data_IF_623436309116
#
_entry.id   IF_623436309116
#
_cell.length_a   1.000
_cell.length_b   1.000
_cell.length_c   1.000
_cell.angle_alpha   90.00
_cell.angle_beta   90.00
_cell.angle_gamma   90.00
#
_symmetry.space_group_name_H-M   'P 1'
#
loop_
_entity.id
_entity.type
_entity.pdbx_description
1 polymer ?
#
# COMPACT_ATOMS: atom_id res chain seq x y z
N UNK A 1 -7.10 17.50 31.32
CA UNK A 1 -7.22 18.62 30.80
C UNK A 1 -8.05 18.33 29.43
N UNK A 2 -9.68 18.58 29.63
CA UNK A 2 -10.36 18.35 28.26
C UNK A 2 -10.25 19.64 27.84
N UNK A 3 -9.14 20.00 26.85
CA UNK A 3 -9.32 21.41 26.00
C UNK A 3 -10.60 20.93 25.07
N UNK A 4 -11.87 21.54 25.28
CA UNK A 4 -12.92 21.05 24.15
C UNK A 4 -12.57 21.83 22.59
N UNK A 5 -12.24 20.38 21.97
CA UNK A 5 -12.23 21.08 20.24
C UNK A 5 -13.20 21.85 19.79
N UNK A 6 -12.21 23.01 19.45
CA UNK A 6 -13.80 24.10 18.43
C UNK A 6 -13.51 23.01 17.47
N UNK A 7 -14.49 23.00 16.36
CA UNK A 7 -14.54 22.39 15.30
C UNK A 7 -13.77 23.17 14.24
N UNK A 8 -13.37 21.97 13.37
CA UNK A 8 -12.59 22.32 11.87
C UNK A 8 -12.67 22.63 11.23
N UNK A 9 -13.76 22.60 10.37
CA UNK A 9 -14.40 22.27 9.04
C UNK A 9 -13.74 22.41 8.10
N UNK A 10 -12.36 22.90 7.69
CA UNK A 10 -11.30 22.65 7.04
C UNK A 10 -10.52 21.48 6.97
N UNK A 11 -10.01 21.15 8.21
CA UNK A 11 -9.52 19.67 8.27
C UNK A 11 -10.17 18.79 8.36
N UNK A 12 -11.83 18.83 8.79
CA UNK A 12 -12.94 18.47 8.58
C UNK A 12 -13.22 17.39 6.71
N UNK A 13 -12.92 18.24 5.77
CA UNK A 13 -13.27 18.32 4.62
C UNK A 13 -12.20 17.59 4.08
N UNK A 14 -11.19 18.18 4.45
CA UNK A 14 -9.52 17.57 4.01
C UNK A 14 -9.24 16.46 4.31
N UNK A 15 -10.08 15.59 5.29
CA UNK A 15 -10.29 14.46 5.85
C UNK A 15 -11.24 13.77 4.60
N UNK A 16 -12.56 14.28 4.98
CA UNK A 16 -13.34 13.38 3.97
C UNK A 16 -13.04 12.90 2.51
N UNK A 17 -12.42 14.31 1.73
CA UNK A 17 -12.12 14.05 0.92
C UNK A 17 -10.88 12.93 0.64
N UNK A 18 -9.70 12.98 1.47
CA UNK A 18 -8.88 11.94 1.73
C UNK A 18 -9.46 10.29 1.70
N UNK A 19 -10.37 10.53 2.65
CA UNK A 19 -11.33 9.21 2.77
C UNK A 19 -11.84 8.54 1.87
N UNK A 20 -12.44 9.90 0.85
CA UNK A 20 -13.40 8.72 -0.21
C UNK A 20 -11.79 8.54 -1.56
N UNK A 21 -11.24 9.48 -1.15
CA UNK A 21 -10.05 9.00 -2.48
C UNK A 21 -9.20 7.52 -2.20
N UNK A 22 -9.22 7.58 -0.61
CA UNK A 22 -8.26 6.07 -0.07
C UNK A 22 -9.64 4.72 -0.52
N UNK A 23 -11.19 4.69 -0.14
CA UNK A 23 -11.84 4.16 -0.41
C UNK A 23 -11.79 3.84 -2.07
N UNK A 24 -12.03 4.61 -3.14
CA UNK A 24 -11.86 4.54 -4.33
C UNK A 24 -10.95 4.04 -4.70
N UNK A 25 -9.63 4.00 -4.35
CA UNK A 25 -8.71 3.24 -4.60
C UNK A 25 -8.68 2.00 -4.25
N UNK A 26 -8.96 1.57 -3.03
CA UNK A 26 -9.71 0.45 -1.87
C UNK A 26 -10.21 -0.52 -3.29
N UNK A 27 -11.45 0.21 -3.64
CA UNK A 27 -12.61 -0.58 -4.48
C UNK A 27 -11.97 -0.96 -5.84
N UNK A 28 -10.78 0.41 -6.85
CA UNK A 28 -10.31 -0.38 -7.81
C UNK A 28 -8.95 -1.20 -7.27
N UNK A 29 -8.95 -1.41 -6.18
CA UNK A 29 -7.60 -2.38 -6.46
C UNK A 29 -8.36 -3.90 -5.85
N UNK A 30 -9.68 -4.05 -5.31
CA UNK A 30 -10.91 -4.45 -5.04
C UNK A 30 -11.00 -5.87 -6.64
N UNK A 31 -11.38 -4.58 -7.35
CA UNK A 31 -12.01 -5.26 -8.84
C UNK A 31 -10.51 -5.82 -9.53
N UNK A 32 -9.57 -4.69 -9.37
CA UNK A 32 -8.24 -5.34 -10.48
C UNK A 32 -7.80 -6.73 -9.40
N UNK A 33 -7.55 -6.86 -8.44
CA UNK A 33 -7.66 -8.08 -7.37
C UNK A 33 -8.54 -9.41 -8.08
N UNK A 34 -9.74 -9.23 -8.00
CA UNK A 34 -10.58 -10.22 -8.32
C UNK A 34 -11.15 -10.08 -9.87
N UNK A 35 -10.58 -9.39 -10.37
CA UNK A 35 -10.70 -9.67 -12.39
C UNK A 35 -9.07 -10.58 -12.95
N UNK A 36 -8.52 -9.74 -11.99
CA UNK A 36 -6.91 -9.85 -12.58
C UNK A 36 -6.86 -8.64 -13.48
N UNK A 37 -5.23 -8.59 -13.65
CA UNK A 37 -5.28 -7.73 -14.91
C UNK A 37 -5.91 -7.88 -15.93
N UNK A 38 -6.56 -7.41 -16.92
CA UNK A 38 -7.15 -7.75 -18.01
C UNK A 38 -5.69 -8.28 -19.33
N UNK A 39 -5.12 -8.93 -19.08
CA UNK A 39 -3.32 -9.24 -19.86
C UNK A 39 -4.15 -10.64 -20.47
N UNK A 40 -4.05 -10.80 -21.99
CA UNK A 40 -4.55 -11.18 -22.87
C UNK A 40 -4.42 -12.72 -22.91
N UNK A 41 -4.16 -13.47 -21.64
CA UNK A 41 -4.58 -15.01 -21.11
C UNK A 41 -6.10 -14.67 -20.65
N UNK A 42 -7.06 -14.99 -21.31
CA UNK A 42 -8.59 -14.91 -21.14
C UNK A 42 -9.28 -16.36 -20.71
N UNK A 43 -7.78 -16.83 -19.67
CA UNK A 43 -8.54 -18.28 -19.27
C UNK A 43 -8.03 -18.43 -18.29
N UNK A 44 -7.60 -17.84 -17.30
CA UNK A 44 -7.21 -17.66 -16.03
C UNK A 44 -8.23 -17.57 -15.29
N UNK A 45 -9.66 -17.94 -14.93
CA UNK A 45 -10.32 -18.31 -14.08
C UNK A 45 -9.25 -18.30 -12.62
N UNK A 46 -9.76 -17.35 -11.80
CA UNK A 46 -9.01 -17.36 -10.31
C UNK A 46 -9.28 -18.68 -9.83
N UNK A 47 -8.69 -19.83 -9.75
CA UNK A 47 -8.95 -21.14 -8.95
C UNK A 47 -8.16 -20.40 -7.63
N UNK A 48 -8.59 -19.73 -6.74
CA UNK A 48 -8.25 -18.98 -5.10
C UNK A 48 -6.94 -18.03 -5.43
N UNK A 49 -7.79 -17.26 -5.69
CA UNK A 49 -6.35 -15.91 -5.90
C UNK A 49 -5.89 -16.06 -4.44
N UNK A 50 -4.60 -15.65 -4.38
CA UNK A 50 -3.77 -15.78 -2.96
C UNK A 50 -4.29 -14.18 -2.54
N UNK A 51 -5.14 -15.00 -0.94
CA UNK A 51 -5.47 -13.79 0.18
C UNK A 51 -4.84 -12.23 0.25
N UNK A 52 -3.37 -12.46 0.15
CA UNK A 52 -2.28 -11.58 0.11
C UNK A 52 -2.63 -10.32 -1.15
N UNK A 53 -3.39 -10.94 -2.10
CA UNK A 53 -3.56 -10.13 -2.94
C UNK A 53 -4.39 -8.79 -2.35
N UNK A 54 -4.98 -9.01 -1.28
CA UNK A 54 -6.23 -7.77 -0.75
C UNK A 54 -5.78 -7.07 0.78
N UNK A 55 -4.93 -7.21 0.63
CA UNK A 55 -3.82 -6.63 1.92
C UNK A 55 -4.18 -5.82 1.39
N UNK A 56 -4.03 -4.88 0.51
CA UNK A 56 -4.12 -3.61 -0.18
C UNK A 56 -5.38 -3.43 0.08
N UNK A 57 -6.33 -4.03 -0.09
CA UNK A 57 -7.80 -3.57 -0.21
C UNK A 57 -7.95 -3.45 1.33
N UNK A 58 -7.64 -4.11 2.30
CA UNK A 58 -7.88 -3.90 3.83
C UNK A 58 -7.15 -2.91 4.38
N UNK A 59 -6.22 -2.41 4.03
CA UNK A 59 -5.31 -1.19 4.63
C UNK A 59 -5.96 0.24 3.91
N UNK A 60 -6.53 0.05 2.78
CA UNK A 60 -7.08 1.13 2.12
C UNK A 60 -8.48 1.54 3.07
N UNK A 61 -9.15 0.47 2.75
CA UNK A 61 -10.98 0.37 3.67
C UNK A 61 -10.68 1.01 5.22
N UNK A 62 -9.87 0.56 5.61
CA UNK A 62 -9.77 0.96 7.07
C UNK A 62 -9.19 2.53 7.34
N UNK A 63 -8.03 2.88 5.93
CA UNK A 63 -7.60 3.97 6.20
C UNK A 63 -8.26 4.88 6.01
N UNK A 64 -9.63 4.69 4.87
CA UNK A 64 -10.25 5.78 4.14
C UNK A 64 -11.59 5.41 5.37
N UNK A 65 -11.70 4.80 5.84
CA UNK A 65 -12.99 4.41 7.11
C UNK A 65 -12.30 5.45 8.16
N UNK A 66 -11.72 5.47 8.71
CA UNK A 66 -11.36 6.70 9.85
C UNK A 66 -10.74 7.68 9.30
N UNK A 67 -10.36 8.52 8.13
CA UNK A 67 -10.44 9.47 7.68
C UNK A 67 -11.76 10.40 7.23
N UNK A 68 -12.80 9.64 6.62
CA UNK A 68 -14.28 9.80 6.86
C UNK A 68 -14.81 9.93 8.12
N UNK A 69 -14.36 9.23 9.16
CA UNK A 69 -15.16 9.37 10.51
C UNK A 69 -14.23 10.48 11.30
N UNK A 70 -13.10 10.96 11.29
CA UNK A 70 -12.45 11.85 11.77
C UNK A 70 -12.82 13.09 11.43
N UNK A 71 -13.38 13.31 9.93
CA UNK A 71 -14.11 14.22 8.88
C UNK A 71 -15.38 14.69 9.59
N UNK A 72 -16.49 13.67 9.34
CA UNK A 72 -17.27 13.67 10.16
C UNK A 72 -17.21 14.43 11.77
N UNK A 73 -16.09 13.83 12.18
CA UNK A 73 -16.46 14.85 14.18
C UNK A 73 -15.86 15.66 13.86
N UNK A 74 -14.78 16.25 12.63
CA UNK A 74 -14.49 17.36 13.03
C UNK A 74 -15.68 18.62 12.58
N UNK A 75 -16.52 18.12 11.68
CA UNK A 75 -17.24 19.28 11.23
C UNK A 75 -18.66 18.88 11.78
N UNK A 76 -18.96 18.44 12.93
CA UNK A 76 -20.41 17.92 13.75
C UNK A 76 -20.12 19.37 14.79
N UNK A 77 -21.10 20.22 15.32
CA UNK A 77 -21.19 20.91 16.17
C UNK A 77 -21.25 19.96 17.58
N UNK A 78 -20.15 20.70 18.33
CA UNK A 78 -19.97 20.44 19.93
C UNK A 78 -20.87 19.58 20.63
N UNK A 79 -22.35 20.03 19.83
CA UNK A 79 -23.40 19.76 20.79
C UNK A 79 -23.96 18.28 20.53
N UNK A 80 -23.76 17.44 19.55
CA UNK A 80 -23.84 16.12 18.81
C UNK A 80 -22.64 15.47 19.27
N UNK A 81 -22.78 14.50 20.53
CA UNK A 81 -21.64 13.77 21.15
C UNK A 81 -21.12 12.51 20.18
N UNK A 82 -21.08 12.71 18.73
CA UNK A 82 -20.50 11.98 18.50
C UNK A 82 -18.75 12.09 19.11
N UNK A 83 -18.24 11.58 20.02
CA UNK A 83 -16.94 11.72 20.61
C UNK A 83 -16.20 10.23 20.53
N UNK A 84 -15.64 10.08 19.23
CA UNK A 84 -15.02 8.73 19.39
C UNK A 84 -13.88 9.29 19.90
N UNK A 85 -13.07 8.53 20.92
CA UNK A 85 -11.76 8.88 21.31
C UNK A 85 -10.88 9.47 20.54
N UNK A 86 -9.59 10.14 20.51
CA UNK A 86 -8.79 10.32 19.82
C UNK A 86 -7.58 9.26 19.62
N UNK A 87 -7.95 8.36 18.57
CA UNK A 87 -6.97 7.49 17.88
C UNK A 87 -5.68 7.93 17.08
N UNK A 88 -5.31 8.74 18.29
CA UNK A 88 -3.54 9.57 17.18
C UNK A 88 -2.90 8.54 17.62
N UNK A 89 -2.33 8.01 16.00
CA UNK A 89 -1.47 6.84 15.32
C UNK A 89 -2.07 5.15 15.93
N UNK A 90 -2.95 5.30 16.15
CA UNK A 90 -3.74 3.91 16.25
C UNK A 90 -4.19 2.99 14.89
N UNK A 91 -4.55 3.61 13.89
CA UNK A 91 -4.07 3.63 12.75
C UNK A 91 -2.81 3.21 11.90
N UNK A 92 -2.30 3.84 12.18
CA UNK A 92 -0.49 3.97 12.12
C UNK A 92 0.03 2.49 12.81
N UNK A 93 -0.08 2.32 13.40
CA UNK A 93 -0.06 0.88 14.71
C UNK A 93 -0.57 -0.24 14.19
N UNK A 94 -1.76 0.03 13.63
CA UNK A 94 -2.38 -1.15 12.54
C UNK A 94 -1.99 -1.43 11.40
N UNK A 95 -2.15 0.06 10.54
CA UNK A 95 -2.24 -0.31 8.65
C UNK A 95 -0.48 -0.52 8.69
N UNK A 96 0.16 -0.22 9.06
CA UNK A 96 1.64 0.31 8.60
C UNK A 96 2.08 -0.66 8.75
N UNK A 97 1.86 -2.01 9.68
CA UNK A 97 2.75 -3.16 9.51
C UNK A 97 2.26 -4.70 8.42
N UNK A 98 0.64 -3.79 8.16
CA UNK A 98 0.35 -4.70 7.11
C UNK A 98 0.66 -4.08 5.70
N UNK A 99 1.23 -3.12 5.81
CA UNK A 99 1.59 -2.68 4.41
C UNK A 99 2.92 -3.22 4.61
N UNK A 100 4.19 -3.13 5.10
CA UNK A 100 5.44 -3.54 5.48
C UNK A 100 4.77 -5.44 4.90
N UNK A 101 3.84 -5.97 5.40
CA UNK A 101 3.95 -7.32 5.40
C UNK A 101 3.38 -7.23 3.66
N UNK A 102 3.03 -6.47 2.86
CA UNK A 102 2.82 -6.51 1.88
C UNK A 102 3.21 -6.17 1.05
N UNK A 103 4.58 -5.67 1.07
CA UNK A 103 5.72 -5.71 0.20
C UNK A 103 6.82 -7.10 0.59
N UNK A 104 6.67 -7.51 1.63
CA UNK A 104 7.45 -8.50 1.91
C UNK A 104 7.03 -9.98 1.53
N UNK A 105 5.63 -9.97 1.36
CA UNK A 105 4.57 -11.13 1.00
C UNK A 105 5.10 -10.82 -0.53
N UNK A 106 4.82 -9.95 -1.11
CA UNK A 106 5.11 -9.47 -2.77
C UNK A 106 6.45 -10.02 -3.67
N UNK A 107 7.34 -10.05 -2.90
CA UNK A 107 8.88 -10.05 -2.78
C UNK A 107 9.06 -11.37 -2.65
N UNK A 108 8.09 -12.07 -2.04
CA UNK A 108 8.88 -13.07 -1.12
C UNK A 108 10.21 -13.15 -0.17
N UNK A 109 9.83 -11.97 0.14
CA UNK A 109 11.82 -11.87 1.23
C UNK A 109 11.41 -12.17 3.12
N UNK A 110 12.08 -12.86 3.34
CA UNK A 110 12.17 -13.69 4.78
C UNK A 110 12.36 -12.30 5.71
N UNK A 111 11.84 -12.70 7.19
CA UNK A 111 11.66 -12.07 8.24
C UNK A 111 10.23 -11.01 8.22
N UNK A 112 9.13 -11.34 7.69
CA UNK A 112 8.03 -10.74 7.89
C UNK A 112 7.27 -10.42 9.03
N UNK A 113 7.02 -11.37 10.19
CA UNK A 113 6.91 -10.95 10.83
C UNK A 113 7.63 -9.70 12.12
N UNK A 114 9.22 -10.00 11.92
CA UNK A 114 10.06 -9.18 12.39
C UNK A 114 9.53 -8.16 11.98
N UNK A 115 9.83 -7.92 10.77
CA UNK A 115 9.47 -6.11 10.11
C UNK A 115 8.23 -5.75 10.38
N UNK A 116 7.40 -6.49 10.48
CA UNK A 116 6.14 -6.19 10.46
C UNK A 116 6.06 -5.55 12.23
N UNK A 117 6.88 -6.36 12.96
CA UNK A 117 6.79 -6.05 14.64
C UNK A 117 7.93 -4.68 14.95
N UNK A 118 9.06 -4.83 14.13
CA UNK A 118 9.89 -3.49 14.02
C UNK A 118 8.96 -2.31 13.64
N UNK A 119 8.02 -2.34 12.37
CA UNK A 119 7.12 -1.28 12.12
C UNK A 119 6.02 -0.85 13.10
N UNK A 120 5.59 -1.87 14.00
CA UNK A 120 4.41 -1.65 14.95
C UNK A 120 5.14 -1.33 16.26
N UNK A 121 6.25 -1.59 16.63
CA UNK A 121 7.44 -1.19 17.59
C UNK A 121 7.74 0.72 17.22
N UNK A 122 8.25 0.85 16.07
CA UNK A 122 8.68 2.24 15.56
C UNK A 122 7.39 3.06 15.95
N UNK A 123 6.38 2.66 15.79
CA UNK A 123 4.60 3.49 15.65
C UNK A 123 4.75 3.93 16.66
N UNK A 124 4.49 2.35 17.78
CA UNK A 124 4.38 2.35 19.07
C UNK A 124 5.26 3.32 19.68
N UNK A 125 6.27 3.52 19.46
CA UNK A 125 7.41 4.44 20.24
C UNK A 125 6.63 6.18 19.72
N UNK A 126 6.55 6.35 18.52
CA UNK A 126 6.11 7.40 18.30
C UNK A 126 4.90 7.71 18.94
N UNK A 127 4.18 6.97 19.05
CA UNK A 127 2.60 7.15 19.41
C UNK A 127 2.78 7.64 21.37
N UNK A 128 3.91 6.84 21.98
CA UNK A 128 4.78 7.43 23.80
C UNK A 128 5.24 8.46 23.23
N UNK A 129 5.76 9.08 22.77
CA UNK A 129 6.22 10.30 22.14
C UNK A 129 5.11 11.38 22.35
N UNK A 130 4.74 11.24 21.47
CA UNK A 130 3.06 11.91 21.03
C UNK A 130 2.26 12.43 22.50
N UNK A 131 2.17 11.37 23.26
CA UNK A 131 1.37 11.41 24.89
C UNK A 131 2.80 12.29 25.84
N UNK A 132 3.55 12.08 25.56
CA UNK A 132 4.58 12.84 26.29
C UNK A 132 5.59 13.75 26.45
N UNK A 133 5.43 14.57 27.42
CA UNK A 133 6.23 16.00 27.40
C UNK A 133 8.02 15.76 27.23
N UNK A 134 8.34 16.57 26.66
CA UNK A 134 9.69 16.63 27.03
C UNK A 134 10.04 16.85 28.58
N UNK A 135 11.72 15.58 28.59
CA UNK A 135 12.55 15.34 27.94
C UNK A 135 12.37 14.31 27.30
N UNK A 136 11.12 13.32 27.77
CA UNK A 136 10.85 11.52 27.31
C UNK A 136 10.33 11.85 25.83
N UNK A 137 9.80 12.71 25.82
CA UNK A 137 9.67 12.40 24.09
C UNK A 137 10.50 12.34 23.52
N UNK A 138 11.48 13.53 23.37
CA UNK A 138 12.58 13.07 22.38
C UNK A 138 13.54 11.95 22.07
N UNK A 139 13.16 11.29 23.63
CA UNK A 139 14.43 10.21 23.82
C UNK A 139 13.46 8.97 22.51
N UNK A 140 11.65 8.77 23.18
CA UNK A 140 11.29 7.99 22.53
C UNK A 140 11.14 8.25 21.15
N UNK A 141 10.58 9.35 20.36
CA UNK A 141 11.22 9.55 19.20
C UNK A 141 12.30 8.99 18.41
N UNK A 142 13.65 9.15 19.07
CA UNK A 142 15.02 8.85 18.58
C UNK A 142 14.98 7.44 18.86
N UNK A 143 14.68 6.57 19.36
CA UNK A 143 14.30 5.10 19.96
C UNK A 143 12.91 4.47 18.86
N UNK A 144 11.96 5.01 18.47
CA UNK A 144 11.24 4.70 17.58
C UNK A 144 12.17 4.72 15.93
N UNK A 145 12.66 6.62 15.75
CA UNK A 145 13.34 6.49 14.73
C UNK A 145 14.84 5.29 14.45
N UNK A 146 15.33 4.77 15.59
CA UNK A 146 15.66 3.73 15.16
C UNK A 146 16.10 2.09 15.01
N UNK A 147 14.12 1.98 15.59
CA UNK A 147 13.90 0.71 14.73
C UNK A 147 13.02 1.07 13.08
N UNK A 148 12.72 2.25 13.26
CA UNK A 148 12.38 2.62 11.25
C UNK A 148 14.15 2.45 10.58
N UNK A 149 14.75 3.19 11.14
CA UNK A 149 16.04 2.73 10.70
C UNK A 149 16.84 1.07 10.40
N UNK A 150 15.96 0.49 11.20
CA UNK A 150 16.88 -0.79 11.32
C UNK A 150 15.57 -1.58 10.25
N UNK A 151 14.57 -1.49 9.77
CA UNK A 151 13.39 -1.78 9.53
C UNK A 151 13.66 -1.48 7.36
N UNK A 152 14.22 0.07 7.28
CA UNK A 152 14.31 0.26 6.44
C UNK A 152 15.74 -0.37 5.54
N UNK A 153 16.67 -0.16 6.62
CA UNK A 153 17.39 -1.31 5.81
C UNK A 153 17.68 -2.57 5.92
N UNK A 154 16.63 -3.93 6.39
CA UNK A 154 16.40 -4.59 6.45
C UNK A 154 15.69 -4.99 4.89
N UNK A 155 14.28 -4.03 4.90
CA UNK A 155 13.66 -4.19 3.84
C UNK A 155 14.54 -3.78 2.09
N UNK A 156 14.92 -2.60 2.22
CA UNK A 156 16.23 -2.65 1.12
C UNK A 156 16.82 -3.41 0.79
N UNK A 157 17.51 -4.25 2.09
CA UNK A 157 17.93 -5.13 1.52
C UNK A 157 17.70 -6.43 1.16
N UNK A 158 16.75 -6.85 1.00
CA UNK A 158 15.71 -7.97 0.65
C UNK A 158 14.91 -7.67 -0.93
N UNK A 159 14.79 -6.42 -1.38
CA UNK A 159 14.30 -5.64 -2.36
C UNK A 159 15.47 -6.02 -3.43
N UNK A 160 16.64 -5.07 -2.98
CA UNK A 160 17.77 -5.50 -3.65
C UNK A 160 17.99 -6.73 -4.21
N UNK A 161 18.20 -7.59 -3.47
CA UNK A 161 18.01 -9.26 -3.50
C UNK A 161 16.94 -9.13 -4.33
N UNK A 162 15.53 -9.24 -4.75
CA UNK A 162 14.53 -9.42 -5.20
C UNK A 162 14.58 -8.87 -6.60
N UNK A 163 14.97 -7.77 -6.95
CA UNK A 163 15.10 -6.82 -7.40
C UNK A 163 15.26 -7.13 -9.09
N UNK A 164 16.22 -8.09 -9.35
CA UNK A 164 16.93 -8.32 -10.80
C UNK A 164 16.06 -9.98 -10.82
N UNK A 165 15.56 -10.21 -9.98
CA UNK A 165 14.60 -11.70 -10.58
C UNK A 165 13.42 -11.03 -10.92
N UNK A 166 12.76 -9.82 -11.11
CA UNK A 166 11.22 -9.12 -11.45
C UNK A 166 11.68 -9.06 -13.04
N UNK A 167 10.43 -9.57 -13.51
CA UNK A 167 10.48 -9.45 -14.66
C UNK A 167 10.35 -7.71 -15.59
N UNK A 168 10.87 -7.17 -16.59
CA UNK A 168 11.18 -5.65 -16.83
C UNK A 168 9.64 -5.12 -16.49
N UNK A 169 8.71 -5.33 -16.84
CA UNK A 169 7.67 -4.96 -17.46
C UNK A 169 6.85 -4.08 -15.94
N UNK A 170 7.41 -5.58 -14.73
CA UNK A 170 7.33 -4.96 -13.06
C UNK A 170 8.20 -4.63 -12.86
N UNK A 171 9.15 -4.12 -13.33
CA UNK A 171 10.40 -3.11 -12.57
C UNK A 171 9.68 -1.48 -12.28
N UNK A 172 9.04 -0.48 -13.44
CA UNK A 172 8.37 0.40 -13.29
C UNK A 172 7.08 0.40 -12.10
N UNK A 173 6.50 -0.61 -11.37
CA UNK A 173 5.45 -0.28 -10.77
C UNK A 173 5.88 -0.78 -9.27
N UNK A 174 7.68 -1.38 -9.11
CA UNK A 174 8.05 -1.86 -7.65
C UNK A 174 8.98 -0.40 -7.55
N UNK A 175 9.37 0.27 -8.93
CA UNK A 175 9.95 2.09 -8.32
C UNK A 175 8.81 2.77 -7.86
N UNK A 176 7.70 2.68 -8.10
CA UNK A 176 6.48 3.88 -7.79
C UNK A 176 6.20 2.99 -6.25
N UNK A 177 6.47 1.67 -5.89
CA UNK A 177 5.91 1.08 -4.55
C UNK A 177 7.21 1.68 -3.77
N UNK A 178 8.67 1.61 -4.14
CA UNK A 178 9.61 2.32 -3.50
C UNK A 178 9.58 3.10 -3.07
N UNK A 179 9.42 4.41 -4.00
CA UNK A 179 9.37 5.50 -3.51
C UNK A 179 8.09 5.81 -2.67
N UNK A 180 7.26 5.15 -3.01
CA UNK A 180 5.97 5.14 -1.83
C UNK A 180 6.63 5.24 -0.38
N UNK A 181 6.98 4.16 -0.46
CA UNK A 181 7.74 3.58 0.63
C UNK A 181 8.81 4.21 1.50
N UNK A 182 10.06 3.94 0.82
CA UNK A 182 11.22 4.79 1.00
C UNK A 182 11.70 6.06 0.98
N UNK A 183 10.49 7.32 0.09
CA UNK A 183 10.75 8.46 -0.08
C UNK A 183 9.50 9.39 1.06
N UNK A 184 8.13 8.39 1.00
CA UNK A 184 7.29 9.28 1.81
C UNK A 184 7.22 8.85 3.21
N UNK A 185 7.85 7.80 3.87
CA UNK A 185 8.11 7.42 5.27
C UNK A 185 8.46 8.58 5.93
N UNK A 186 9.84 8.71 5.37
CA UNK A 186 11.03 9.76 6.28
C UNK A 186 10.31 10.52 6.42
N UNK A 187 9.29 11.42 5.36
CA UNK A 187 8.63 12.69 6.11
C UNK A 187 7.40 12.50 7.36
N UNK A 188 7.32 11.85 7.81
CA UNK A 188 6.22 11.29 8.59
C UNK A 188 7.09 11.66 10.07
N UNK A 189 8.42 11.36 10.28
CA UNK A 189 8.79 12.01 11.32
C UNK A 189 9.36 13.73 11.39
N UNK A 190 9.51 14.04 9.90
CA UNK A 190 9.43 15.04 10.07
C UNK A 190 8.31 16.26 10.18
N UNK A 191 7.34 15.92 9.84
CA UNK A 191 6.06 16.42 10.06
C UNK A 191 5.64 16.01 11.50
N UNK A 192 5.88 15.16 12.35
CA UNK A 192 5.73 14.63 13.55
C UNK A 192 6.67 16.36 14.33
N UNK A 193 7.83 16.28 14.04
CA UNK A 193 8.78 17.21 14.49
C UNK A 193 8.09 19.01 14.26
N UNK A 194 7.87 19.15 13.02
CA UNK A 194 7.10 20.21 12.77
C UNK A 194 5.34 20.69 13.34
N UNK A 195 5.10 19.78 13.86
CA UNK A 195 3.92 19.39 14.16
C UNK A 195 3.28 20.46 15.52
N UNK A 196 2.07 20.27 15.74
CA UNK A 196 1.47 21.37 17.17
C UNK A 196 1.88 20.77 18.39
N UNK A 197 2.30 19.61 18.27
CA UNK A 197 2.76 18.47 19.92
C UNK A 197 4.27 19.05 19.78
N UNK A 198 4.76 19.31 19.18
CA UNK A 198 6.53 19.73 18.90
C UNK A 198 6.97 20.70 18.54
N UNK A 199 7.56 21.27 17.69
CA UNK A 199 8.07 22.81 17.23
C UNK A 199 6.82 23.70 17.01
N UNK A 200 5.38 23.51 16.79
CA UNK A 200 4.21 24.01 16.09
C UNK A 200 4.31 25.03 15.06
N UNK A 201 4.78 24.41 14.48
CA UNK A 201 5.17 25.25 12.98
C UNK A 201 4.05 25.20 12.12
N UNK A 202 3.57 23.62 11.75
CA UNK A 202 2.17 23.42 11.01
C UNK A 202 0.87 23.70 12.37
N UNK A 203 0.14 24.54 11.66
CA UNK A 203 -0.67 24.32 12.35
C UNK A 203 -1.49 23.27 11.42
N UNK A 204 -3.02 23.29 12.56
CA UNK A 204 -3.90 22.11 12.30
C UNK A 204 -4.19 21.19 11.01
N UNK A 205 -4.39 22.34 10.37
CA UNK A 205 -4.84 22.07 8.90
C UNK A 205 -4.06 21.88 7.91
N UNK A 206 -2.89 22.55 8.30
CA UNK A 206 -1.76 22.11 7.07
C UNK A 206 -1.08 20.65 8.02
N UNK A 207 -1.54 20.48 9.12
CA UNK A 207 -0.81 19.24 9.60
C UNK A 207 -1.62 18.07 9.29
N UNK A 208 -2.94 18.33 8.74
CA UNK A 208 -3.57 16.91 8.26
C UNK A 208 -3.66 17.27 7.06
N UNK A 209 -4.02 18.09 6.70
CA UNK A 209 -3.64 17.78 4.95
C UNK A 209 -2.61 16.59 4.49
N UNK A 210 -1.59 17.88 4.93
CA UNK A 210 -0.25 16.46 4.62
C UNK A 210 -0.65 15.24 4.85
N UNK A 211 -0.67 14.71 6.20
CA UNK A 211 -1.20 12.96 6.50
C UNK A 211 -2.17 12.48 5.31
N UNK A 212 -3.18 13.51 5.04
CA UNK A 212 -3.93 12.83 4.62
C UNK A 212 -3.43 12.38 2.78
N UNK A 213 -2.47 13.51 2.22
CA UNK A 213 -2.08 13.49 1.06
C UNK A 213 -0.59 12.22 1.29
N UNK A 214 -0.19 11.83 2.44
CA UNK A 214 1.00 11.06 2.43
C UNK A 214 0.30 9.45 2.16
N UNK A 215 -0.94 9.74 3.48
CA UNK A 215 -1.66 8.25 3.77
C UNK A 215 -2.03 7.97 2.03
N UNK A 216 -2.49 8.90 1.17
CA UNK A 216 -2.96 8.37 -0.38
C UNK A 216 -1.90 7.52 -0.95
N UNK A 217 -0.91 8.14 -0.86
CA UNK A 217 0.63 7.82 -1.48
C UNK A 217 1.31 6.53 -0.61
N UNK A 218 1.05 6.62 -0.11
CA UNK A 218 1.69 5.15 1.12
C UNK A 218 0.56 3.97 1.17
N UNK A 219 -0.77 4.04 0.88
CA UNK A 219 -1.85 3.23 0.93
C UNK A 219 -1.71 2.88 0.00
N UNK A 220 -2.84 3.74 -0.57
CA UNK A 220 -3.41 4.07 -2.09
C UNK A 220 -2.56 3.53 -3.47
N UNK A 221 -1.68 4.76 -3.52
CA UNK A 221 -0.63 4.39 -4.47
C UNK A 221 0.16 3.34 -4.42
N UNK A 222 0.51 3.34 -3.27
CA UNK A 222 1.02 2.03 -3.06
C UNK A 222 0.81 0.91 -3.54
N UNK A 223 -0.72 0.43 -3.16
CA UNK A 223 -1.66 -1.13 -2.79
C UNK A 223 -1.61 -0.90 -4.51
N UNK A 224 -1.98 -0.22 -4.84
CA UNK A 224 -1.97 -0.33 -7.15
C UNK A 224 -0.79 -0.90 -7.48
N UNK A 225 0.31 -0.12 -6.95
CA UNK A 225 1.33 -0.57 -7.60
C UNK A 225 1.88 -2.24 -7.21
N UNK A 226 1.73 -2.53 -6.27
CA UNK A 226 2.69 -3.86 -5.79
C UNK A 226 1.16 -4.76 -6.50
N UNK A 227 -0.20 -4.54 -6.65
CA UNK A 227 -0.99 -5.08 -6.96
C UNK A 227 -0.85 -5.44 -8.57
N UNK A 228 -0.03 -4.64 -9.58
CA UNK A 228 0.29 -4.24 -10.66
C UNK A 228 1.95 -5.59 -10.99
N UNK A 229 2.36 -5.41 -9.35
CA UNK A 229 3.81 -5.86 -9.35
C UNK A 229 3.35 -7.84 -10.03
N UNK A 230 2.93 -7.92 -8.71
CA UNK A 230 1.87 -9.63 -8.64
C UNK A 230 1.72 -10.12 -9.84
N UNK A 231 0.55 -8.97 -10.06
CA UNK A 231 -0.11 -9.60 -11.59
C UNK A 231 1.21 -9.91 -12.44
N UNK A 232 2.39 -9.29 -13.03
CA UNK A 232 3.51 -9.63 -13.57
C UNK A 232 4.25 -11.05 -12.52
N UNK A 233 4.45 -10.77 -11.92
CA UNK A 233 4.89 -12.18 -11.11
C UNK A 233 4.23 -13.25 -11.37
N UNK A 234 2.36 -13.02 -11.90
CA UNK A 234 1.82 -14.48 -11.49
C UNK A 234 2.17 -14.69 -12.91
N UNK A 235 2.18 -14.10 -14.00
CA UNK A 235 2.40 -14.62 -15.63
C UNK A 235 3.97 -15.41 -15.79
N UNK A 236 4.82 -15.20 -15.33
CA UNK A 236 5.69 -15.98 -14.72
C UNK A 236 5.72 -17.39 -14.37
N UNK A 237 4.56 -17.18 -13.28
CA UNK A 237 4.30 -18.59 -12.37
C UNK A 237 5.59 -18.38 -11.13
N UNK A 238 5.70 -17.50 -10.45
CA UNK A 238 6.75 -16.65 -9.55
C UNK A 238 6.35 -17.36 -8.30
N UNK A 239 4.91 -17.52 -8.36
CA UNK A 239 4.15 -17.65 -6.82
C UNK A 239 4.02 -19.30 -6.51
N UNK A 240 4.50 -19.96 -7.53
CA UNK A 240 4.11 -21.79 -7.72
C UNK A 240 3.05 -22.07 -7.78
N UNK A 241 2.25 -21.56 -8.44
CA UNK A 241 0.89 -21.61 -9.63
C UNK A 241 1.88 -22.21 -10.90
N UNK A 242 2.12 -23.48 -10.78
CA UNK A 242 2.65 -24.43 -11.63
C UNK A 242 1.88 -24.20 -13.15
N UNK A 243 2.43 -23.47 -13.93
CA UNK A 243 2.09 -23.86 -15.32
C UNK A 243 3.27 -24.68 -15.15
N UNK A 244 2.86 -25.80 -15.30
CA UNK A 244 3.78 -26.70 -15.75
C UNK A 244 4.23 -26.50 -17.50
N UNK A 245 5.74 -26.19 -17.70
CA UNK A 245 6.33 -25.41 -18.56
C UNK A 245 6.20 -26.36 -19.68
N UNK A 246 5.63 -27.73 -19.72
CA UNK A 246 5.01 -28.63 -20.61
C UNK A 246 3.99 -28.07 -21.44
N UNK A 247 2.64 -27.66 -20.51
CA UNK A 247 1.36 -26.88 -20.64
C UNK A 247 1.75 -25.60 -22.13
N UNK A 248 2.55 -24.86 -21.39
CA UNK A 248 2.46 -23.38 -21.66
C UNK A 248 3.46 -24.14 -23.34
N UNK A 249 3.90 -24.61 -23.43
CA UNK A 249 5.04 -25.11 -24.54
C UNK A 249 4.20 -25.85 -25.29
N UNK A 250 3.55 -26.72 -25.43
CA UNK A 250 2.58 -27.53 -26.04
C UNK A 250 1.34 -26.79 -26.99
N UNK A 251 1.06 -25.41 -25.81
CA UNK A 251 0.02 -24.33 -26.34
C UNK A 251 0.72 -23.44 -27.04
N UNK A 252 1.56 -22.68 -27.06
CA UNK A 252 2.44 -22.10 -27.86
C UNK A 252 3.13 -22.92 -29.12
N UNK A 253 2.89 -24.14 -29.24
CA UNK A 253 3.54 -25.15 -30.54
C UNK A 253 2.43 -25.14 -31.05
N UNK A 254 1.16 -25.05 -30.40
CA UNK A 254 0.06 -25.51 -31.32
C UNK A 254 -0.49 -24.13 -31.43
N UNK A 255 -0.83 -23.59 -30.78
CA UNK A 255 -1.00 -22.02 -31.68
C UNK A 255 -0.36 -21.48 -32.90
N UNK A 256 1.11 -21.54 -32.43
CA UNK A 256 2.11 -21.53 -33.91
C UNK A 256 2.24 -22.54 -35.03
N UNK A 257 1.16 -23.82 -34.76
CA UNK A 257 1.06 -24.48 -35.31
C UNK A 257 -0.53 -24.59 -36.78
N UNK A 258 -1.23 -23.46 -35.74
CA UNK A 258 -2.50 -23.36 -35.85
C UNK A 258 -2.50 -21.94 -37.06
N UNK A 259 -1.72 -21.06 -36.35
CA UNK A 259 -1.38 -20.02 -37.22
C UNK A 259 -0.35 -19.93 -38.44
N UNK A 260 0.29 -21.38 -38.69
CA UNK A 260 0.92 -21.64 -39.57
C UNK A 260 0.50 -22.31 -40.49
N UNK A 261 -1.01 -22.58 -39.99
CA UNK A 261 -2.14 -23.94 -41.09
C UNK A 261 -2.58 -22.63 -41.79
N UNK A 262 -2.93 -21.19 -41.18
CA UNK A 262 -4.49 -20.57 -41.19
C UNK A 262 -3.34 -19.26 -42.36
N UNK A 263 -2.34 -18.84 -42.56
CA UNK A 263 -1.56 -18.53 -42.82
C UNK A 263 -0.70 -19.30 -44.54
N UNK A 264 -1.01 -20.43 -44.66
CA UNK A 264 -0.82 -21.69 -46.08
C UNK A 264 -2.64 -20.85 -47.11
N UNK A 265 -1.61 -20.04 -48.00
CA UNK A 265 -2.80 -20.03 -48.80
C UNK A 265 -3.31 -20.81 -49.59
N UNK A 266 -4.60 -21.37 -50.01
CA UNK A 266 -5.21 -22.42 -50.37
C UNK A 266 -4.81 -22.29 -51.77
N UNK A 267 -3.75 -23.19 -51.87
CA UNK A 267 -3.31 -23.60 -53.41
C UNK A 267 -4.19 -24.67 -54.02
N UNK A 268 -5.06 -24.17 -54.42
CA UNK A 268 -6.44 -25.37 -54.91
C UNK A 268 -6.90 -24.42 -55.84
N UNK A 269 -7.43 -24.37 -57.37
CA UNK A 269 -8.01 -24.25 -58.55
C UNK A 269 -7.81 -23.06 -58.98
N UNK A 270 -7.32 -22.84 -59.88
CA UNK A 270 -8.05 -22.85 -61.23
C UNK A 270 -6.86 -23.32 -62.51
N UNK A 271 -6.76 -24.60 -62.83
CA UNK A 271 -5.84 -24.93 -64.24
C UNK A 271 -7.53 -24.75 -64.85
N UNK A 272 -7.65 -24.44 -65.94
CA UNK A 272 -8.01 -24.06 -67.34
C UNK A 272 -8.09 -23.21 -68.28
#
# INVERSE_FOLDING_TARGET
MAMGRLADPAAGIIDMVGGGALLAMAAMAYVTASRGFGMPFRGYRAAGAPEEKFIGVVYCTCQGSIHLMRGFQLMAPPSRGLYLPDYDYADFILLCPLIVLDILFTLKIPGKVVSAALTALSLFMAACAYATEAPYQWFLFALGLVFLIVLFARVQAGVRQRLSELPSAAVGAMYVAMVSFFGMWPLFPIVFLLGPRSANVLDRTSFAAIHVVFDIVCKGVLSLALLRVRAFMETIGWYGYSLTSKDIRERLISRLSDDAKAARPTSGGHAL
#
